data_IF_574050673779
#
_entry.id   IF_574050673779
#
_cell.length_a   1.000
_cell.length_b   1.000
_cell.length_c   1.000
_cell.angle_alpha   90.00
_cell.angle_beta   90.00
_cell.angle_gamma   90.00
#
_symmetry.space_group_name_H-M   'P 1'
#
loop_
_entity.id
_entity.type
_entity.pdbx_description
1 polymer ?
#
# COMPACT_ATOMS: atom_id res chain seq x y z
N UNK A 1 -39.51 -23.70 -12.35
CA UNK A 1 -39.97 -22.37 -12.26
C UNK A 1 -39.22 -22.13 -10.66
N UNK A 2 -38.42 -23.07 -10.38
CA UNK A 2 -37.87 -22.58 -8.76
C UNK A 2 -36.08 -22.56 -9.04
N UNK A 3 -35.96 -23.51 -10.71
CA UNK A 3 -34.35 -23.30 -10.89
C UNK A 3 -34.48 -21.77 -11.98
N UNK A 4 -35.67 -21.90 -12.52
CA UNK A 4 -35.50 -20.73 -13.53
C UNK A 4 -35.42 -19.01 -13.14
N UNK A 5 -35.00 -18.98 -11.47
CA UNK A 5 -35.33 -17.92 -10.56
C UNK A 5 -33.78 -17.76 -9.50
N UNK A 6 -33.09 -19.07 -10.08
CA UNK A 6 -31.84 -18.97 -9.29
C UNK A 6 -30.97 -17.58 -9.73
N UNK A 7 -31.12 -16.96 -10.34
CA UNK A 7 -30.35 -15.62 -10.77
C UNK A 7 -30.86 -15.05 -9.61
N UNK A 8 -31.79 -15.19 -8.68
CA UNK A 8 -32.46 -13.89 -7.80
C UNK A 8 -31.51 -14.37 -6.27
N UNK A 9 -31.06 -15.81 -6.34
CA UNK A 9 -30.28 -16.12 -4.74
C UNK A 9 -29.76 -14.75 -4.83
N UNK A 10 -29.80 -14.26 -3.17
CA UNK A 10 -29.12 -13.78 -2.94
C UNK A 10 -27.34 -13.45 -2.56
N UNK A 11 -26.56 -13.32 -2.87
CA UNK A 11 -25.32 -13.75 -2.83
C UNK A 11 -24.93 -13.86 -1.32
N UNK A 12 -23.58 -14.36 -0.41
CA UNK A 12 -23.70 -14.95 0.77
C UNK A 12 -23.07 -13.26 1.53
N UNK A 13 -23.39 -12.54 1.01
CA UNK A 13 -22.98 -11.27 1.82
C UNK A 13 -24.38 -9.95 1.84
N UNK A 14 -25.50 -10.67 1.35
CA UNK A 14 -26.30 -10.08 0.41
C UNK A 14 -27.00 -9.36 2.03
N UNK A 15 -27.25 -8.51 1.37
CA UNK A 15 -27.83 -7.40 2.72
C UNK A 15 -26.95 -6.73 3.80
N UNK A 16 -25.56 -7.25 3.64
CA UNK A 16 -24.70 -6.72 4.21
C UNK A 16 -23.84 -5.30 3.81
N UNK A 17 -23.74 -4.50 4.82
CA UNK A 17 -23.00 -3.21 4.57
C UNK A 17 -21.22 -3.36 4.77
N UNK A 18 -20.68 -3.37 4.11
CA UNK A 18 -18.98 -3.37 3.75
C UNK A 18 -18.19 -2.57 3.86
N UNK A 19 -17.42 -1.79 4.79
CA UNK A 19 -16.66 -0.41 4.68
C UNK A 19 -15.64 -1.35 4.33
N UNK A 20 -14.53 -0.75 3.44
CA UNK A 20 -13.47 -0.44 2.87
C UNK A 20 -12.41 0.38 3.01
N UNK A 21 -11.05 0.85 3.82
CA UNK A 21 -10.51 1.54 4.54
C UNK A 21 -9.36 1.86 3.24
N UNK A 22 -9.25 1.37 2.21
CA UNK A 22 -7.79 1.79 1.04
C UNK A 22 -8.24 3.37 0.54
N UNK A 23 -7.12 3.43 0.22
CA UNK A 23 -6.98 4.46 -1.03
C UNK A 23 -8.46 4.22 -2.43
N UNK A 24 -8.65 5.28 -2.38
CA UNK A 24 -10.13 5.32 -3.51
C UNK A 24 -9.49 4.10 -4.46
N UNK A 25 -8.12 4.66 -5.41
CA UNK A 25 -7.74 3.77 -6.69
C UNK A 25 -7.37 2.18 -6.15
N UNK A 26 -7.64 1.77 -4.91
CA UNK A 26 -7.49 0.67 -4.53
C UNK A 26 -8.99 -0.24 -4.29
N UNK A 27 -9.81 0.76 -3.78
CA UNK A 27 -10.60 0.08 -3.04
C UNK A 27 -11.96 -0.61 -3.82
N UNK A 28 -12.10 0.23 -5.32
CA UNK A 28 -13.05 -0.31 -6.41
C UNK A 28 -13.19 -1.50 -6.72
N UNK A 29 -11.93 -1.87 -7.08
CA UNK A 29 -11.73 -3.61 -7.22
C UNK A 29 -12.53 -4.51 -6.32
N UNK A 30 -12.41 -4.12 -4.82
CA UNK A 30 -12.59 -5.00 -3.81
C UNK A 30 -13.98 -4.65 -3.69
N UNK A 31 -14.20 -3.48 -3.68
CA UNK A 31 -15.98 -3.34 -3.31
C UNK A 31 -16.99 -4.08 -4.73
N UNK A 32 -16.13 -4.38 -5.93
CA UNK A 32 -16.82 -4.78 -7.04
C UNK A 32 -17.04 -6.18 -6.56
N UNK A 33 -16.10 -6.70 -6.09
CA UNK A 33 -16.10 -8.24 -5.82
C UNK A 33 -16.87 -8.28 -4.49
N UNK A 34 -16.98 -7.18 -3.37
CA UNK A 34 -18.14 -7.05 -2.60
C UNK A 34 -19.48 -7.45 -3.01
N UNK A 35 -19.97 -6.91 -4.30
CA UNK A 35 -20.85 -6.33 -5.07
C UNK A 35 -21.20 -7.62 -5.34
N UNK A 36 -20.24 -8.23 -6.21
CA UNK A 36 -20.49 -9.77 -6.83
C UNK A 36 -21.02 -10.16 -5.49
N UNK A 37 -20.72 -10.31 -4.54
CA UNK A 37 -21.21 -11.40 -3.43
C UNK A 37 -22.19 -11.06 -2.41
N UNK A 38 -23.10 -10.09 -3.38
CA UNK A 38 -24.44 -9.02 -2.83
C UNK A 38 -24.17 -8.20 -1.50
N UNK A 39 -22.83 -7.99 -1.34
CA UNK A 39 -22.67 -6.37 -0.65
C UNK A 39 -22.60 -5.30 -1.02
N UNK A 40 -23.58 -4.10 0.11
CA UNK A 40 -23.44 -2.86 -0.10
C UNK A 40 -21.64 -2.70 0.12
N UNK A 41 -20.97 -2.42 -0.54
CA UNK A 41 -19.50 -1.90 -0.92
C UNK A 41 -19.06 -0.38 -0.11
N UNK A 42 -19.31 0.39 0.98
CA UNK A 42 -18.51 1.50 1.05
C UNK A 42 -17.37 1.95 0.64
N UNK A 43 -16.55 2.93 0.68
CA UNK A 43 -15.88 2.99 0.38
C UNK A 43 -15.87 4.57 1.40
N UNK A 44 -14.43 4.24 2.17
CA UNK A 44 -14.15 5.21 3.18
C UNK A 44 -12.37 5.25 3.30
N UNK A 45 -12.22 5.80 2.83
CA UNK A 45 -10.87 5.92 2.61
C UNK A 45 -10.52 7.13 3.52
N UNK A 46 -9.47 6.19 4.60
CA UNK A 46 -9.01 7.08 5.91
C UNK A 46 -7.68 7.69 5.81
N UNK A 47 -7.04 7.16 4.72
CA UNK A 47 -5.72 7.52 4.75
C UNK A 47 -5.46 7.72 3.16
N UNK A 48 -4.74 9.14 2.80
CA UNK A 48 -4.30 9.88 1.83
C UNK A 48 -2.84 9.58 1.41
N UNK A 49 -2.11 9.35 0.45
CA UNK A 49 -0.42 9.45 0.10
C UNK A 49 -0.31 10.62 -0.74
N UNK A 50 0.46 11.50 0.37
CA UNK A 50 1.37 12.71 -0.01
C UNK A 50 2.79 12.21 0.39
N UNK A 51 3.00 12.75 -1.18
CA UNK A 51 3.90 12.95 -2.34
C UNK A 51 4.97 13.86 -1.58
N UNK A 52 5.90 13.61 -1.18
CA UNK A 52 7.32 14.62 -0.43
C UNK A 52 8.68 13.98 -1.56
N UNK A 53 8.49 14.85 -2.56
CA UNK A 53 9.53 15.07 -3.29
C UNK A 53 11.18 15.39 -3.67
N UNK A 54 10.86 16.02 -2.10
CA UNK A 54 12.22 16.92 -1.79
C UNK A 54 13.38 16.29 -1.69
N UNK A 55 13.22 14.73 -1.43
CA UNK A 55 14.24 13.79 -1.09
C UNK A 55 14.73 13.00 -2.00
N UNK A 56 14.12 13.26 -3.16
CA UNK A 56 14.72 12.80 -4.51
C UNK A 56 15.27 13.98 -5.58
N UNK A 57 14.76 15.10 -5.41
CA UNK A 57 15.00 16.70 -5.87
C UNK A 57 16.49 17.03 -6.42
N UNK A 58 17.44 16.43 -5.67
CA UNK A 58 18.99 16.96 -6.63
C UNK A 58 19.34 15.50 -7.78
N UNK A 59 20.11 15.91 -8.53
CA UNK A 59 20.48 15.47 -9.68
C UNK A 59 21.24 14.24 -9.43
N UNK A 60 21.90 14.20 -8.14
CA UNK A 60 22.64 13.00 -7.70
C UNK A 60 21.58 12.10 -7.23
N UNK A 61 20.54 12.02 -6.90
CA UNK A 61 19.88 11.07 -6.09
C UNK A 61 18.79 10.21 -6.94
N UNK A 62 18.84 10.78 -8.25
CA UNK A 62 17.62 10.55 -9.71
C UNK A 62 18.69 10.07 -10.90
N UNK A 63 19.51 8.73 -10.99
CA UNK A 63 20.77 9.19 -12.03
C UNK A 63 21.55 7.23 -11.86
N UNK A 64 21.96 7.20 -13.12
CA UNK A 64 23.06 5.72 -13.30
C UNK A 64 23.64 5.66 -11.77
N UNK A 65 23.98 6.31 -11.00
CA UNK A 65 24.58 6.13 -9.63
C UNK A 65 24.65 5.15 -8.79
N UNK A 66 23.13 4.16 -8.95
CA UNK A 66 22.28 3.01 -8.42
C UNK A 66 22.89 1.87 -8.97
N UNK A 67 23.02 1.01 -8.22
CA UNK A 67 22.93 -0.77 -8.56
C UNK A 67 22.04 -0.97 -8.91
N UNK A 68 20.96 -0.56 -7.71
CA UNK A 68 19.63 -1.02 -7.70
C UNK A 68 18.55 -0.03 -6.93
N UNK A 69 17.87 -0.18 -7.24
CA UNK A 69 16.27 0.78 -6.73
C UNK A 69 15.48 -0.54 -6.30
N UNK A 70 15.23 -0.04 -4.90
CA UNK A 70 14.39 -1.63 -4.69
C UNK A 70 12.65 -0.58 -3.97
N UNK A 71 11.99 -0.95 -5.19
CA UNK A 71 10.79 -0.61 -4.57
C UNK A 71 9.56 -1.36 -3.63
N UNK A 72 9.29 -1.18 -2.06
CA UNK A 72 8.80 -2.03 -1.14
C UNK A 72 7.15 -1.70 -1.10
N UNK A 73 6.34 -0.43 -2.14
CA UNK A 73 5.34 -0.56 -2.62
C UNK A 73 5.03 0.36 -3.98
N UNK A 74 3.73 0.27 -4.13
CA UNK A 74 3.10 0.96 -5.14
C UNK A 74 3.32 2.17 -5.31
N UNK A 75 2.68 2.65 -4.11
CA UNK A 75 2.78 4.24 -3.69
C UNK A 75 4.34 4.75 -4.30
N UNK A 76 5.17 3.89 -3.78
CA UNK A 76 6.58 4.57 -3.88
C UNK A 76 6.92 4.45 -4.69
N UNK A 77 6.93 3.91 -5.62
CA UNK A 77 6.25 3.73 -7.62
C UNK A 77 5.97 5.36 -7.76
N UNK A 78 4.58 4.98 -7.31
CA UNK A 78 4.51 6.45 -8.13
C UNK A 78 4.67 7.60 -7.72
N UNK A 79 5.00 7.62 -6.09
CA UNK A 79 6.12 8.91 -6.01
C UNK A 79 7.63 9.16 -6.53
N UNK A 80 7.79 8.07 -6.62
CA UNK A 80 8.88 7.89 -7.19
C UNK A 80 9.57 8.56 -8.50
N UNK A 81 7.93 7.87 -9.67
CA UNK A 81 8.22 8.73 -11.19
C UNK A 81 7.38 10.24 -11.26
N UNK A 82 6.60 10.36 -10.26
CA UNK A 82 6.15 11.60 -10.09
C UNK A 82 7.36 12.86 -10.14
N UNK A 83 8.13 12.31 -8.94
CA UNK A 83 9.75 13.28 -8.76
C UNK A 83 10.53 13.53 -9.88
N UNK A 84 10.16 12.22 -10.71
CA UNK A 84 11.33 12.03 -11.96
C UNK A 84 10.88 12.71 -13.00
N UNK A 85 9.22 12.75 -13.04
CA UNK A 85 8.31 13.67 -13.84
C UNK A 85 8.49 14.99 -13.68
N UNK A 86 8.61 15.39 -12.75
CA UNK A 86 8.84 16.70 -12.04
C UNK A 86 10.13 17.55 -12.09
N UNK A 87 11.33 16.47 -11.72
CA UNK A 87 12.78 16.90 -12.98
C UNK A 87 12.97 17.59 -14.42
N UNK A 88 11.90 17.03 -15.54
CA UNK A 88 11.54 16.87 -16.38
C UNK A 88 12.45 15.40 -17.10
N UNK A 89 12.18 14.78 -16.39
CA UNK A 89 12.99 13.17 -16.80
C UNK A 89 11.53 12.24 -16.49
N UNK A 90 12.33 10.80 -17.07
CA UNK A 90 10.98 9.73 -17.40
C UNK A 90 12.11 8.22 -17.39
N UNK A 91 11.18 6.88 -17.48
CA UNK A 91 11.87 6.08 -17.06
C UNK A 91 13.64 6.11 -17.66
N UNK A 92 14.09 6.54 -18.69
CA UNK A 92 15.02 6.52 -18.91
C UNK A 92 16.28 6.82 -18.33
N UNK A 93 16.06 7.91 -17.59
CA UNK A 93 16.67 8.27 -16.33
C UNK A 93 16.95 7.33 -15.62
N UNK A 94 16.51 6.04 -15.40
CA UNK A 94 17.00 4.59 -14.74
C UNK A 94 18.40 4.17 -15.27
N UNK A 95 18.45 4.41 -16.60
CA UNK A 95 19.65 4.09 -17.26
C UNK A 95 20.06 2.41 -17.41
N UNK A 96 21.04 1.93 -16.38
CA UNK A 96 21.55 0.53 -16.62
C UNK A 96 21.23 0.36 -14.94
N UNK A 97 20.65 1.03 -14.25
CA UNK A 97 20.24 0.74 -12.83
C UNK A 97 19.12 -0.08 -12.91
N UNK A 98 19.48 -1.65 -12.17
CA UNK A 98 18.41 -2.50 -12.14
C UNK A 98 17.32 -2.15 -10.72
N UNK A 99 16.13 -2.42 -11.08
CA UNK A 99 14.90 -2.47 -10.52
C UNK A 99 14.80 -3.45 -9.56
N UNK A 100 14.38 -3.59 -8.32
CA UNK A 100 13.88 -4.31 -7.33
C UNK A 100 11.94 -4.47 -7.20
N UNK A 101 11.23 -5.37 -7.31
CA UNK A 101 9.90 -4.86 -6.43
C UNK A 101 9.61 -6.08 -5.35
N UNK A 102 9.07 -5.22 -4.42
CA UNK A 102 8.77 -6.75 -3.29
C UNK A 102 7.90 -7.22 -3.54
N UNK A 103 7.14 -7.14 -4.76
CA UNK A 103 5.50 -8.24 -4.94
C UNK A 103 4.77 -7.82 -6.01
N UNK A 104 3.70 -8.37 -6.28
CA UNK A 104 3.22 -8.38 -7.63
C UNK A 104 2.46 -7.07 -7.76
N UNK A 105 1.81 -6.43 -6.92
CA UNK A 105 1.57 -4.99 -7.17
C UNK A 105 2.50 -3.73 -7.22
N UNK A 106 2.94 -4.09 -6.93
CA UNK A 106 4.81 -2.98 -6.62
C UNK A 106 5.30 -3.44 -7.87
N UNK A 107 5.90 -4.80 -8.87
CA UNK A 107 6.03 -4.97 -10.01
C UNK A 107 5.29 -4.64 -11.47
N UNK A 108 3.48 -4.45 -11.00
CA UNK A 108 2.30 -4.23 -11.98
C UNK A 108 2.60 -2.48 -12.29
N UNK A 109 3.02 -1.70 -10.86
CA UNK A 109 3.15 -0.20 -10.68
C UNK A 109 4.17 0.22 -11.44
N UNK A 110 5.12 -0.47 -11.88
CA UNK A 110 6.61 -0.42 -12.31
C UNK A 110 6.24 -0.66 -14.04
N UNK A 111 5.95 -1.51 -14.39
CA UNK A 111 5.57 -1.97 -15.73
C UNK A 111 4.47 -1.15 -16.21
N UNK A 112 3.70 -0.72 -15.24
CA UNK A 112 2.05 0.96 -15.67
C UNK A 112 3.27 1.77 -16.09
N UNK A 113 4.78 2.00 -15.53
CA UNK A 113 5.52 3.18 -15.76
C UNK A 113 6.82 2.80 -17.25
N UNK A 114 6.40 1.26 -17.50
CA UNK A 114 7.26 1.11 -18.96
C UNK A 114 8.61 0.46 -18.00
N UNK A 115 8.72 0.01 -17.15
CA UNK A 115 9.63 -0.74 -16.48
C UNK A 115 9.28 -1.75 -15.51
N UNK A 116 10.07 -3.04 -16.25
CA UNK A 116 10.10 -4.20 -15.97
C UNK A 116 11.35 -4.33 -14.60
N UNK A 117 10.56 -5.72 -13.74
CA UNK A 117 11.54 -5.27 -12.14
C UNK A 117 12.35 -6.50 -12.95
N UNK A 118 13.99 -6.05 -12.38
CA UNK A 118 15.01 -7.40 -12.75
C UNK A 118 14.42 -8.36 -11.42
N UNK A 119 13.94 -7.92 -10.26
CA UNK A 119 14.28 -9.13 -9.16
C UNK A 119 12.75 -8.87 -8.44
N UNK A 120 11.95 -9.99 -8.10
CA UNK A 120 11.38 -9.99 -7.28
C UNK A 120 11.23 -11.43 -6.06
N UNK A 121 11.05 -11.01 -4.88
CA UNK A 121 11.41 -12.30 -4.00
C UNK A 121 10.04 -13.67 -4.35
N UNK A 122 11.19 -14.50 -3.84
CA UNK A 122 9.65 -15.43 -3.71
C UNK A 122 8.89 -15.48 -2.81
N UNK A 123 8.83 -14.88 -1.92
CA UNK A 123 7.63 -14.09 -1.15
C UNK A 123 7.58 -12.63 -0.55
N UNK A 124 6.10 -12.18 -1.27
CA UNK A 124 6.18 -10.19 -1.23
C UNK A 124 6.32 -10.10 0.02
N UNK A 125 7.62 -10.22 0.68
CA UNK A 125 7.95 -9.21 1.97
C UNK A 125 9.51 -8.49 2.23
N UNK A 126 9.46 -7.52 2.29
CA UNK A 126 10.89 -6.69 2.90
C UNK A 126 11.85 -7.52 3.30
N UNK A 127 11.57 -8.35 4.29
CA UNK A 127 12.91 -9.48 4.48
C UNK A 127 13.18 -10.32 3.94
N UNK A 128 12.64 -11.13 2.60
CA UNK A 128 12.54 -11.92 2.35
C UNK A 128 13.17 -11.43 1.13
N UNK A 129 12.71 -10.39 0.31
CA UNK A 129 13.77 -9.30 -0.85
C UNK A 129 15.23 -8.91 0.03
N UNK A 130 15.60 -8.53 1.01
CA UNK A 130 16.53 -8.59 1.27
C UNK A 130 17.56 -9.28 1.67
N UNK A 131 17.13 -10.89 2.14
CA UNK A 131 17.91 -12.04 1.96
C UNK A 131 17.81 -12.48 0.60
N UNK A 132 17.38 -12.44 -0.14
CA UNK A 132 17.66 -13.07 -1.57
C UNK A 132 17.76 -11.88 -3.06
N UNK A 133 17.84 -10.89 -2.57
CA UNK A 133 18.54 -9.52 -3.64
C UNK A 133 19.66 -10.09 -4.11
N UNK A 134 20.09 -10.43 -5.63
CA UNK A 134 21.51 -10.55 -5.82
C UNK A 134 22.62 -9.55 -5.74
N UNK A 135 23.77 -10.16 -5.84
CA UNK A 135 24.82 -8.80 -5.69
C UNK A 135 24.96 -7.92 -4.79
N UNK A 136 24.37 -8.09 -3.63
CA UNK A 136 24.11 -6.84 -3.02
C UNK A 136 25.47 -6.41 -2.28
N UNK A 137 26.29 -6.84 -1.99
CA UNK A 137 27.90 -6.84 -1.39
C UNK A 137 29.03 -5.48 -2.48
N UNK A 138 28.96 -4.57 -2.16
CA UNK A 138 29.59 -3.15 -2.29
C UNK A 138 28.55 -2.50 -3.57
N UNK A 139 27.83 -2.81 -3.78
CA UNK A 139 26.59 -2.04 -4.34
C UNK A 139 25.82 -0.75 -3.97
N UNK A 140 25.49 -0.20 -4.54
CA UNK A 140 24.76 0.95 -4.06
C UNK A 140 22.90 0.75 -4.42
N UNK A 141 22.44 0.75 -3.61
CA UNK A 141 20.82 0.77 -2.79
C UNK A 141 20.30 1.96 -2.76
N UNK A 142 19.22 2.25 -3.61
CA UNK A 142 18.53 3.47 -3.25
C UNK A 142 16.58 2.75 -3.12
N UNK A 143 16.62 3.11 -1.24
CA UNK A 143 15.64 2.79 -1.26
C UNK A 143 14.24 4.02 -1.00
N UNK A 144 13.63 3.86 -2.31
CA UNK A 144 12.66 4.99 -2.03
C UNK A 144 11.27 4.75 -1.30
N UNK A 145 11.43 4.88 -0.11
CA UNK A 145 10.25 4.68 0.74
C UNK A 145 9.19 5.37 1.71
N UNK A 146 7.88 5.04 2.04
CA UNK A 146 7.11 6.17 3.40
C UNK A 146 8.37 6.58 4.58
N UNK A 147 7.78 7.48 4.46
CA UNK A 147 8.00 8.30 6.46
C UNK A 147 8.03 7.40 7.13
N UNK A 148 7.36 6.49 7.39
CA UNK A 148 6.65 5.50 8.83
C UNK A 148 7.68 3.95 8.41
N UNK A 149 8.26 4.29 7.39
CA UNK A 149 9.17 3.07 6.98
C UNK A 149 10.37 2.73 8.14
N UNK A 150 10.70 1.56 8.44
CA UNK A 150 11.56 1.23 9.43
C UNK A 150 12.94 0.42 9.19
N UNK A 151 13.99 0.48 9.60
CA UNK A 151 14.92 0.26 9.13
C UNK A 151 15.18 -1.16 9.24
N UNK A 152 14.54 -1.95 9.07
CA UNK A 152 14.86 -3.62 9.01
C UNK A 152 15.12 -4.37 7.96
N UNK A 153 15.15 -3.74 6.87
CA UNK A 153 15.31 -4.04 5.59
C UNK A 153 16.50 -3.08 4.89
N UNK A 154 16.88 -2.31 5.31
CA UNK A 154 18.12 -1.14 5.16
C UNK A 154 19.15 -2.01 5.93
N UNK A 155 18.83 -2.38 7.35
CA UNK A 155 19.85 -3.30 8.30
C UNK A 155 20.29 -4.39 7.34
N UNK A 156 19.05 -5.22 7.34
CA UNK A 156 19.45 -6.70 6.52
C UNK A 156 20.31 -6.12 5.06
N UNK A 157 19.89 -5.39 4.41
CA UNK A 157 21.11 -4.98 3.10
C UNK A 157 22.33 -4.92 3.84
N UNK A 158 22.53 -3.46 4.83
CA UNK A 158 23.44 -3.29 5.12
C UNK A 158 24.26 -4.38 5.83
N UNK A 159 23.99 -5.64 6.30
CA UNK A 159 24.93 -6.88 7.09
C UNK A 159 25.46 -7.28 5.88
N UNK A 160 24.68 -7.42 4.85
CA UNK A 160 25.59 -7.93 3.54
C UNK A 160 25.99 -7.50 2.45
N UNK A 161 26.57 -6.08 3.07
CA UNK A 161 27.51 -5.43 2.49
C UNK A 161 27.36 -4.12 1.59
N UNK A 162 26.20 -4.23 1.16
CA UNK A 162 24.94 -3.12 0.87
C UNK A 162 25.38 -1.90 0.94
N UNK A 163 25.91 -0.77 -0.03
CA UNK A 163 25.84 0.40 0.15
C UNK A 163 24.37 1.42 0.20
N UNK A 164 23.44 1.22 1.11
CA UNK A 164 22.31 1.66 1.54
C UNK A 164 21.74 2.93 1.70
N UNK A 165 20.89 3.67 0.95
CA UNK A 165 20.48 5.00 1.12
C UNK A 165 19.06 4.99 1.07
N UNK A 166 18.14 4.74 1.92
CA UNK A 166 16.86 5.36 2.40
C UNK A 166 16.02 6.60 2.26
N UNK A 167 15.16 6.75 1.17
CA UNK A 167 14.75 8.03 1.49
C UNK A 167 13.09 8.04 1.35
N UNK A 168 12.85 8.83 2.39
CA UNK A 168 11.57 9.26 2.47
C UNK A 168 10.97 9.97 1.13
N UNK A 169 10.09 9.26 0.64
CA UNK A 169 9.31 9.99 -0.85
C UNK A 169 8.21 10.52 -0.80
N UNK A 170 7.41 9.86 0.43
CA UNK A 170 5.84 9.36 0.32
C UNK A 170 5.92 9.42 1.92
N UNK A 171 4.79 10.01 2.14
CA UNK A 171 4.07 9.71 3.73
C UNK A 171 2.42 9.38 3.52
N UNK A 172 2.31 8.48 4.32
CA UNK A 172 0.88 8.09 4.73
C UNK A 172 -0.22 9.09 5.51
N UNK A 173 -0.97 9.47 5.46
CA UNK A 173 -1.55 10.60 6.39
C UNK A 173 -3.07 10.42 6.68
N UNK A 174 -3.31 10.83 7.41
CA UNK A 174 -5.07 11.05 7.56
C UNK A 174 -5.87 11.75 6.57
N UNK A 175 -6.95 10.93 5.67
CA UNK A 175 -7.40 11.26 4.79
C UNK A 175 -8.70 11.78 5.89
N UNK A 176 -10.08 12.57 5.55
CA UNK A 176 -10.83 13.11 6.56
C UNK A 176 -12.08 12.27 6.14
N UNK A 177 -12.70 11.91 7.10
CA UNK A 177 -13.95 11.75 6.83
C UNK A 177 -14.90 12.58 6.73
N UNK A 178 -16.09 12.86 6.33
CA UNK A 178 -17.01 13.75 5.63
C UNK A 178 -18.27 13.05 6.85
N UNK A 179 -19.44 13.58 7.65
CA UNK A 179 -20.52 13.54 7.94
C UNK A 179 -21.30 12.06 7.93
N UNK A 180 -21.46 12.02 5.98
CA UNK A 180 -22.24 10.71 5.92
C UNK A 180 -21.40 9.55 6.09
N UNK A 181 -20.01 9.70 5.79
CA UNK A 181 -19.40 8.33 5.73
C UNK A 181 -19.27 7.83 7.16
N UNK A 182 -18.87 8.81 8.01
CA UNK A 182 -18.76 8.25 9.54
C UNK A 182 -19.92 7.65 9.62
N UNK A 183 -21.08 8.01 9.49
CA UNK A 183 -22.25 7.70 9.85
C UNK A 183 -22.60 6.09 8.79
N UNK A 184 -22.04 5.95 7.78
CA UNK A 184 -21.89 4.87 6.91
C UNK A 184 -21.37 3.52 7.80
N UNK A 185 -20.06 4.27 7.98
CA UNK A 185 -18.96 3.36 8.94
C UNK A 185 -19.95 3.09 10.24
N UNK A 186 -20.20 3.43 11.06
CA UNK A 186 -21.05 2.93 12.54
C UNK A 186 -22.39 2.20 11.99
N UNK A 187 -22.95 2.54 10.81
CA UNK A 187 -23.92 1.29 10.60
C UNK A 187 -23.42 0.39 9.99
N UNK A 188 -22.23 0.04 9.43
CA UNK A 188 -21.45 -1.00 8.69
C UNK A 188 -21.92 -2.37 9.57
N UNK A 189 -22.11 -3.65 9.18
CA UNK A 189 -21.40 -4.73 9.33
C UNK A 189 -20.24 -5.47 9.02
N UNK A 190 -19.31 -4.72 8.57
CA UNK A 190 -17.86 -5.24 8.98
C UNK A 190 -17.42 -3.96 8.48
N UNK A 191 -15.85 -3.85 8.89
CA UNK A 191 -14.96 -2.83 8.65
C UNK A 191 -13.62 -3.72 7.84
N UNK A 192 -13.33 -3.41 6.67
CA UNK A 192 -11.76 -4.20 6.39
C UNK A 192 -10.79 -3.14 6.29
N UNK A 193 -9.86 -3.99 7.08
CA UNK A 193 -8.17 -3.04 7.05
C UNK A 193 -7.35 -3.80 6.14
N UNK A 194 -6.43 -3.22 5.22
CA UNK A 194 -5.73 -3.36 3.85
C UNK A 194 -4.24 -3.15 5.11
N UNK A 195 -4.12 -2.03 6.34
CA UNK A 195 -2.84 -1.54 6.94
C UNK A 195 -3.31 -1.10 8.22
N UNK A 196 -2.25 -1.43 9.12
CA UNK A 196 -2.30 -1.43 10.22
C UNK A 196 -2.89 0.29 10.45
N UNK A 197 -2.33 1.13 9.57
CA UNK A 197 -2.11 2.76 9.55
C UNK A 197 -3.71 3.01 9.05
N UNK A 198 -4.71 2.26 8.30
CA UNK A 198 -6.06 2.87 8.50
C UNK A 198 -6.78 2.17 9.33
N UNK A 199 -6.34 1.49 10.20
CA UNK A 199 -7.00 1.01 11.72
C UNK A 199 -6.87 2.05 12.57
N UNK A 200 -5.91 2.68 12.30
CA UNK A 200 -5.38 3.98 13.50
C UNK A 200 -5.92 5.04 12.83
N UNK A 201 -6.26 5.38 11.75
CA UNK A 201 -6.67 6.37 11.42
C UNK A 201 -7.84 6.65 11.07
N UNK A 202 -9.20 5.34 11.27
CA UNK A 202 -10.13 5.50 11.30
C UNK A 202 -10.51 5.63 13.00
N UNK A 203 -9.95 4.79 13.64
CA UNK A 203 -10.12 4.74 15.15
C UNK A 203 -10.19 6.51 15.68
N UNK A 204 -8.82 6.79 15.13
CA UNK A 204 -8.92 8.29 15.07
C UNK A 204 -10.06 9.33 14.97
N UNK A 205 -10.32 8.74 13.89
CA UNK A 205 -11.73 9.57 13.11
C UNK A 205 -12.91 9.50 13.71
N UNK A 206 -13.13 8.57 14.02
CA UNK A 206 -14.46 7.78 15.27
C UNK A 206 -14.43 8.64 16.09
N UNK A 207 -13.30 8.65 17.09
CA UNK A 207 -13.08 9.35 18.18
C UNK A 207 -13.88 8.55 19.41
N UNK A 208 -14.42 9.34 20.61
CA UNK A 208 -15.72 7.79 21.11
C UNK A 208 -16.32 6.85 20.80
N UNK A 209 -16.89 7.39 19.35
CA UNK A 209 -18.03 6.92 18.46
C UNK A 209 -17.14 5.51 18.19
N UNK A 210 -15.82 5.02 18.66
CA UNK A 210 -15.21 3.91 18.34
C UNK A 210 -15.64 2.88 18.80
N UNK A 211 -16.15 3.28 20.41
CA UNK A 211 -16.02 2.10 21.32
C UNK A 211 -17.76 1.56 21.04
N UNK A 212 -18.38 2.40 20.09
CA UNK A 212 -20.06 2.27 19.64
C UNK A 212 -20.08 1.34 18.55
N UNK A 213 -18.59 0.86 17.90
CA UNK A 213 -18.35 0.35 16.66
C UNK A 213 -19.10 -0.94 16.48
N UNK A 214 -20.47 -1.26 15.77
CA UNK A 214 -20.98 -2.71 16.25
C UNK A 214 -19.93 -3.55 14.38
N UNK A 215 -19.82 -3.59 14.07
CA UNK A 215 -19.02 -3.87 12.63
C UNK A 215 -18.12 -4.55 13.37
N UNK A 216 -18.23 -5.86 12.22
CA UNK A 216 -16.85 -7.08 12.33
C UNK A 216 -15.81 -6.52 12.10
N UNK A 217 -14.31 -6.10 12.57
CA UNK A 217 -13.59 -5.93 12.25
C UNK A 217 -12.43 -7.07 11.41
N UNK A 218 -12.69 -6.66 10.29
CA UNK A 218 -11.43 -7.44 9.27
C UNK A 218 -10.27 -7.31 8.81
N UNK A 219 -9.17 -7.53 9.18
CA UNK A 219 -7.50 -7.29 8.76
C UNK A 219 -6.98 -8.44 7.59
N UNK A 220 -6.32 -7.73 6.62
CA UNK A 220 -5.98 -8.63 6.02
C UNK A 220 -4.55 -8.90 5.81
N UNK A 221 -4.11 -9.20 6.99
CA UNK A 221 -3.11 -9.86 7.48
C UNK A 221 -2.59 -10.05 8.80
N UNK A 222 -1.26 -10.32 9.10
CA UNK A 222 -1.05 -10.70 10.78
C UNK A 222 -0.94 -9.37 11.19
N UNK A 223 -0.02 -8.39 10.79
CA UNK A 223 0.55 -7.15 11.19
C UNK A 223 -1.13 -5.61 11.09
N UNK A 224 -1.83 -6.02 10.10
CA UNK A 224 -2.89 -5.27 10.31
C UNK A 224 -3.48 -5.87 11.65
N UNK A 225 -3.75 -7.07 11.86
CA UNK A 225 -4.60 -7.52 12.60
C UNK A 225 -4.59 -7.09 14.13
N UNK A 226 -3.21 -7.29 13.99
CA UNK A 226 -2.55 -6.85 15.60
C UNK A 226 -2.48 -5.44 15.87
N UNK A 227 -2.64 -4.62 14.77
CA UNK A 227 -2.54 -3.16 14.81
C UNK A 227 -3.91 -2.72 14.63
N UNK A 228 -5.35 -3.30 14.11
CA UNK A 228 -6.75 -3.28 14.28
C UNK A 228 -7.29 -3.93 15.77
N UNK A 229 -6.22 -4.89 16.73
CA UNK A 229 -6.70 -5.49 18.02
C UNK A 229 -6.03 -3.81 18.54
N UNK A 230 -4.62 -3.63 18.49
CA UNK A 230 -4.27 -2.46 19.31
C UNK A 230 -5.11 -1.01 18.98
N UNK A 231 -5.93 -0.52 18.08
CA UNK A 231 -6.37 0.36 18.37
C UNK A 231 -8.02 0.19 18.85
N UNK A 232 -9.15 -0.75 18.27
CA UNK A 232 -10.28 -0.88 18.87
C UNK A 232 -10.29 -1.66 20.16
N UNK A 233 -9.47 -2.56 20.75
CA UNK A 233 -9.65 -4.06 21.82
C UNK A 233 -9.59 -4.95 20.93
#
# INVERSE_FOLDING_TARGET
>A
LADELAWFEPGPLAGKRVVVTRARAQASELATRLAALGAEGVEAPVLSVRHTPEGLTTDERVGSRWDWIVFTSANGVAAFFEALNGAGRDARALGTTKVAAVGGATAEALRARGVIADFEPARATGAVLAEELPRVQKTRILLPVSSLTDDRMTGALRRRGGLVEQVAIYETVPAPLDEALLEAVLAADAVLFASGSAARFLRAALGEAAMALPARLVALGPESAEATRAAFG
#
